data_IF_756502598567
#
_entry.id   IF_756502598567
#
_cell.length_a   1.000
_cell.length_b   1.000
_cell.length_c   1.000
_cell.angle_alpha   90.00
_cell.angle_beta   90.00
_cell.angle_gamma   90.00
#
_symmetry.space_group_name_H-M   'P 1'
#
loop_
_entity.id
_entity.type
_entity.pdbx_description
1 polymer ?
#
# COMPACT_ATOMS: atom_id res chain seq x y z
N UNK A 1 -22.55 3.00 -7.53
CA UNK A 1 -21.20 2.80 -6.75
C UNK A 1 -20.20 2.72 -7.30
N UNK A 2 -19.75 2.91 -8.25
CA UNK A 2 -17.93 2.93 -8.68
C UNK A 2 -17.43 3.82 -8.95
N UNK A 3 -17.78 4.93 -8.52
CA UNK A 3 -17.26 6.00 -8.22
C UNK A 3 -16.48 6.34 -7.06
N UNK A 4 -17.49 6.33 -5.91
CA UNK A 4 -17.21 6.05 -4.37
C UNK A 4 -15.87 4.79 -4.33
N UNK A 5 -15.58 4.46 -5.10
CA UNK A 5 -14.31 3.00 -4.79
C UNK A 5 -13.50 3.35 -5.14
N UNK A 6 -13.34 4.25 -6.78
CA UNK A 6 -12.41 5.05 -7.29
C UNK A 6 -11.74 5.74 -6.14
N UNK A 7 -12.78 6.92 -5.65
CA UNK A 7 -12.22 8.01 -4.77
C UNK A 7 -11.50 7.46 -3.86
N UNK A 8 -11.82 6.31 -2.62
CA UNK A 8 -11.30 6.16 -2.11
C UNK A 8 -10.06 5.41 -2.07
N UNK A 9 -9.96 4.53 -3.18
CA UNK A 9 -8.78 4.48 -3.90
C UNK A 9 -7.61 5.65 -3.84
N UNK A 10 -8.21 6.79 -4.72
CA UNK A 10 -7.55 8.16 -4.62
C UNK A 10 -7.08 8.49 -3.58
N UNK A 11 -8.19 8.66 -2.43
CA UNK A 11 -7.85 8.99 -1.60
C UNK A 11 -6.62 8.38 -0.42
N UNK A 12 -6.64 7.08 -0.35
CA UNK A 12 -5.70 6.14 0.43
C UNK A 12 -4.31 6.63 -0.24
N UNK A 13 -4.07 6.12 -1.85
CA UNK A 13 -3.10 6.48 -2.25
C UNK A 13 -2.34 7.90 -2.29
N UNK A 14 -3.28 9.05 -2.13
CA UNK A 14 -2.67 10.19 -1.96
C UNK A 14 -1.75 10.63 -0.25
N UNK A 15 -3.16 10.19 0.64
CA UNK A 15 -2.67 10.05 2.21
C UNK A 15 -1.49 9.33 2.62
N UNK A 16 -1.55 8.29 1.67
CA UNK A 16 -0.26 7.43 1.91
C UNK A 16 1.13 8.03 1.65
N UNK A 17 0.96 8.65 0.03
CA UNK A 17 2.55 9.59 -0.49
C UNK A 17 3.00 10.32 0.83
N UNK A 18 1.99 11.34 0.39
CA UNK A 18 2.15 12.26 1.58
C UNK A 18 3.12 12.24 2.86
N UNK A 19 1.93 10.86 3.65
CA UNK A 19 2.55 10.26 4.76
C UNK A 19 3.86 9.86 4.69
N UNK A 20 4.24 9.12 3.24
CA UNK A 20 5.46 8.99 3.28
C UNK A 20 6.49 9.70 3.69
N UNK A 21 6.26 10.87 2.76
CA UNK A 21 7.04 12.04 2.11
C UNK A 21 7.71 12.71 3.89
N UNK A 22 6.36 12.57 4.65
CA UNK A 22 6.86 13.74 5.76
C UNK A 22 7.21 12.61 6.95
N UNK A 23 7.05 11.13 7.58
CA UNK A 23 7.12 10.86 8.11
C UNK A 23 8.41 9.31 7.97
N UNK A 24 8.03 9.16 6.73
CA UNK A 24 9.65 8.04 6.31
C UNK A 24 9.68 6.89 7.10
N UNK A 25 8.55 6.31 7.42
CA UNK A 25 7.96 5.11 8.02
C UNK A 25 7.48 4.46 8.04
N UNK A 26 7.70 2.64 8.04
CA UNK A 26 6.91 1.83 7.37
C UNK A 26 5.16 2.00 8.42
N UNK A 27 5.16 2.41 9.17
CA UNK A 27 4.14 2.77 10.14
C UNK A 27 3.18 3.79 8.98
N UNK A 28 3.34 4.58 8.32
CA UNK A 28 2.19 5.43 7.61
C UNK A 28 1.81 4.53 6.53
N UNK A 29 1.95 3.20 5.73
CA UNK A 29 0.76 1.94 5.67
C UNK A 29 0.05 1.78 6.49
N UNK A 30 0.09 1.68 7.48
CA UNK A 30 -1.33 1.44 8.32
C UNK A 30 -1.77 2.60 8.69
N UNK A 31 -1.68 4.14 8.94
CA UNK A 31 -2.35 4.88 9.33
C UNK A 31 -3.02 5.50 7.46
N UNK A 32 -2.33 5.19 6.71
CA UNK A 32 -3.24 5.53 5.48
C UNK A 32 -4.62 4.35 5.23
N UNK A 33 -4.19 3.54 5.30
CA UNK A 33 -5.17 2.09 4.92
C UNK A 33 -6.26 2.25 6.18
N UNK A 34 -5.60 2.68 7.43
CA UNK A 34 -6.96 3.09 8.97
C UNK A 34 -7.55 4.40 8.50
N UNK A 35 -7.13 5.48 7.75
CA UNK A 35 -7.99 6.26 7.43
C UNK A 35 -8.83 6.68 5.66
N UNK A 36 -8.29 5.42 5.08
CA UNK A 36 -9.60 5.41 4.04
C UNK A 36 -10.37 4.13 3.86
N UNK A 37 -9.91 3.19 5.03
CA UNK A 37 -10.84 1.88 5.24
C UNK A 37 -11.97 2.59 6.66
N UNK A 38 -12.13 3.93 7.14
CA UNK A 38 -13.74 4.57 7.62
C UNK A 38 -14.19 4.93 6.08
N UNK A 39 -14.06 4.67 4.93
CA UNK A 39 -14.66 5.07 3.88
C UNK A 39 -15.54 4.24 3.64
N UNK A 40 -15.14 3.02 3.50
CA UNK A 40 -16.43 1.79 3.35
C UNK A 40 -16.58 0.93 4.03
N UNK A 41 -18.23 0.81 4.09
CA UNK A 41 -18.64 -0.18 5.20
C UNK A 41 -18.67 -1.35 5.06
N UNK A 42 -18.37 -1.83 4.15
CA UNK A 42 -18.18 -2.98 2.91
C UNK A 42 -16.73 -3.91 3.37
N UNK A 43 -16.73 -4.44 4.02
CA UNK A 43 -14.97 -5.32 4.66
C UNK A 43 -14.30 -5.87 3.27
N UNK A 44 -15.03 -5.98 2.17
CA UNK A 44 -14.04 -6.84 1.19
C UNK A 44 -13.45 -5.50 0.55
N UNK A 45 -14.75 -5.04 0.21
CA UNK A 45 -14.14 -3.21 -0.87
C UNK A 45 -13.25 -2.67 0.16
N UNK A 46 -13.51 -2.17 1.50
CA UNK A 46 -12.31 -1.00 2.51
C UNK A 46 -11.12 -2.27 2.04
N UNK A 47 -10.86 -3.44 2.34
CA UNK A 47 -9.78 -4.53 2.54
C UNK A 47 -9.20 -3.96 0.84
N UNK A 48 -9.89 -4.07 -0.38
CA UNK A 48 -9.28 -4.46 -1.57
C UNK A 48 -8.84 -2.38 -2.30
N UNK A 49 -9.70 -1.72 -1.51
CA UNK A 49 -9.55 -0.26 -1.58
C UNK A 49 -8.02 0.17 -0.99
N UNK A 50 -7.95 -0.20 0.33
CA UNK A 50 -6.51 -0.13 1.31
C UNK A 50 -5.27 -1.25 0.48
N UNK A 51 -5.29 -1.99 -0.34
CA UNK A 51 -4.58 -2.97 -0.62
C UNK A 51 -3.98 -1.53 -2.41
N UNK A 52 -4.64 -1.54 -2.95
CA UNK A 52 -5.21 -1.26 -4.65
C UNK A 52 -4.50 0.66 -4.00
N UNK A 53 -5.05 1.08 -3.11
CA UNK A 53 -4.52 2.52 -2.65
C UNK A 53 -3.29 2.55 -2.36
N UNK A 54 -3.04 1.31 -1.44
CA UNK A 54 -1.61 1.36 -0.73
C UNK A 54 -0.30 0.93 -1.80
N UNK A 55 -0.97 0.12 -2.82
CA UNK A 55 0.04 -0.62 -4.32
C UNK A 55 0.30 0.89 -4.77
N UNK A 56 -1.04 1.59 -5.25
CA UNK A 56 -0.63 3.08 -6.01
C UNK A 56 0.59 3.61 -5.28
N UNK A 57 0.34 4.20 -4.44
CA UNK A 57 1.30 5.16 -3.97
C UNK A 57 2.67 4.58 -3.22
N UNK A 58 2.72 3.28 -3.11
CA UNK A 58 4.14 2.27 -2.97
C UNK A 58 4.72 2.78 -4.61
N UNK A 59 4.25 2.18 -5.33
CA UNK A 59 4.50 2.25 -7.07
C UNK A 59 5.01 3.49 -6.95
N UNK A 60 3.97 4.57 -6.61
CA UNK A 60 4.66 6.01 -7.15
C UNK A 60 6.33 6.36 -6.46
N UNK A 61 6.18 5.97 -5.36
CA UNK A 61 7.31 6.26 -4.53
C UNK A 61 8.46 5.54 -4.57
N UNK A 62 8.49 3.65 -5.40
CA UNK A 62 9.54 3.51 -5.36
C UNK A 62 10.00 2.75 -6.82
N UNK A 63 8.79 3.36 -7.99
CA UNK A 63 9.29 3.45 -9.36
C UNK A 63 10.19 4.18 -9.32
N UNK A 64 10.50 5.72 -9.15
CA UNK A 64 11.71 6.44 -9.35
C UNK A 64 12.69 5.36 -9.27
N UNK A 65 13.13 5.29 -7.86
CA UNK A 65 13.99 4.46 -7.26
C UNK A 65 14.89 2.93 -8.27
N UNK A 66 13.24 2.24 -8.16
CA UNK A 66 13.81 0.64 -8.77
C UNK A 66 13.97 0.86 -10.47
N UNK A 67 13.85 2.25 -10.65
CA UNK A 67 13.98 2.47 -12.33
C UNK A 67 15.23 2.78 -12.80
N UNK A 68 15.89 2.80 -11.56
CA UNK A 68 17.11 3.88 -11.73
C UNK A 68 18.43 2.58 -12.16
N UNK A 69 19.05 2.81 -12.76
CA UNK A 69 20.25 2.08 -13.56
C UNK A 69 21.39 1.25 -12.46
N UNK A 70 21.86 2.29 -11.38
CA UNK A 70 22.19 2.05 -10.29
C UNK A 70 21.70 1.14 -9.14
N UNK A 71 20.77 0.87 -9.02
CA UNK A 71 19.55 0.26 -8.16
C UNK A 71 19.26 -0.90 -9.22
N UNK A 72 19.14 -0.54 -10.25
CA UNK A 72 19.25 -2.79 -10.73
C UNK A 72 20.36 -3.23 -10.95
N UNK A 73 21.34 -2.37 -11.42
CA UNK A 73 22.08 -3.12 -10.75
C UNK A 73 22.66 -3.99 -9.67
N UNK A 74 22.57 -2.99 -8.51
CA UNK A 74 22.53 -3.75 -7.18
C UNK A 74 21.13 -4.70 -6.99
N UNK A 75 20.29 -4.45 -7.35
CA UNK A 75 18.97 -5.60 -7.28
C UNK A 75 19.12 -6.84 -8.34
N UNK A 76 19.98 -6.32 -9.39
CA UNK A 76 20.90 -7.86 -9.84
C UNK A 76 21.85 -8.96 -8.74
N UNK A 77 22.74 -7.39 -8.39
CA UNK A 77 23.34 -8.46 -7.61
C UNK A 77 23.01 -9.16 -6.10
N UNK A 78 21.79 -8.32 -5.43
CA UNK A 78 21.12 -8.90 -4.80
C UNK A 78 20.33 -10.33 -4.95
N UNK A 79 19.86 -10.74 -6.26
CA UNK A 79 19.33 -11.31 -6.81
C UNK A 79 19.93 -12.78 -7.25
N UNK A 80 21.28 -12.58 -7.49
CA UNK A 80 22.41 -13.39 -7.61
C UNK A 80 23.17 -13.98 -6.24
N UNK A 81 22.94 -13.11 -5.07
CA UNK A 81 23.69 -13.70 -4.34
C UNK A 81 22.34 -14.32 -2.89
N UNK A 82 20.80 -14.12 -3.27
CA UNK A 82 19.70 -14.56 -2.78
C UNK A 82 19.31 -15.92 -3.51
N UNK A 83 19.68 -16.14 -4.89
CA UNK A 83 19.07 -17.27 -5.51
C UNK A 83 17.96 -17.12 -5.61
N UNK A 84 17.56 -15.26 -5.45
CA UNK A 84 15.79 -15.03 -6.06
C UNK A 84 15.71 -14.16 -7.01
N UNK A 85 15.02 -14.54 -8.24
CA UNK A 85 14.54 -13.92 -9.14
C UNK A 85 13.91 -12.37 -8.80
N UNK A 86 14.68 -11.83 -9.37
CA UNK A 86 14.23 -10.14 -9.60
C UNK A 86 12.78 -9.74 -9.42
N UNK A 87 12.09 -10.25 -9.97
CA UNK A 87 10.90 -10.47 -10.31
C UNK A 87 9.74 -10.84 -8.53
N UNK A 88 10.86 -11.76 -7.97
CA UNK A 88 10.31 -12.10 -6.19
C UNK A 88 10.45 -11.04 -5.25
N UNK A 89 11.73 -10.41 -5.80
CA UNK A 89 12.58 -9.57 -4.98
C UNK A 89 11.71 -8.23 -4.96
N UNK A 90 11.22 -7.89 -6.23
CA UNK A 90 9.85 -6.64 -7.06
C UNK A 90 8.83 -7.29 -6.19
N UNK A 91 8.30 -8.36 -6.00
CA UNK A 91 6.95 -8.46 -5.53
C UNK A 91 7.23 -8.51 -3.88
N UNK A 92 7.97 -9.18 -3.23
CA UNK A 92 8.03 -8.32 -1.69
C UNK A 92 8.29 -7.62 -1.12
N UNK A 93 8.98 -6.60 -2.11
CA UNK A 93 8.93 -4.89 -1.97
C UNK A 93 7.99 -4.53 -2.14
N UNK A 94 7.08 -4.37 -3.22
CA UNK A 94 5.55 -4.07 -3.50
C UNK A 94 4.23 -5.14 -2.68
N UNK A 95 4.66 -6.45 -2.21
CA UNK A 95 3.30 -6.84 -1.34
C UNK A 95 3.21 -6.30 0.27
N UNK A 96 4.75 -6.27 0.99
CA UNK A 96 4.16 -6.28 2.39
C UNK A 96 3.59 -4.70 2.61
N UNK A 97 4.00 -3.56 2.01
CA UNK A 97 3.46 -2.37 1.77
C UNK A 97 1.79 -2.51 2.25
N UNK A 98 1.24 -3.16 0.46
CA UNK A 98 0.30 -2.83 0.29
C UNK A 98 -0.91 -3.96 1.00
N UNK A 99 -0.41 -5.34 1.30
CA UNK A 99 -1.13 -6.38 2.62
C UNK A 99 -1.31 -5.38 3.47
N UNK A 100 -0.80 -4.92 4.11
CA UNK A 100 -0.57 -3.68 5.74
C UNK A 100 -1.75 -2.63 5.27
N UNK A 101 -1.63 -1.86 4.33
CA UNK A 101 -2.81 -1.30 3.94
C UNK A 101 -4.18 -1.68 3.53
N UNK A 102 -3.93 -2.90 2.56
CA UNK A 102 -5.39 -3.88 2.71
C UNK A 102 -6.01 -4.29 4.52
N UNK A 103 -5.05 -4.65 5.21
CA UNK A 103 -5.43 -5.15 6.75
C UNK A 103 -5.84 -4.00 7.45
N UNK A 104 -5.10 -3.15 7.81
CA UNK A 104 -5.39 -2.00 8.40
C UNK A 104 -7.04 -1.21 7.79
N UNK A 105 -7.14 -1.18 6.64
CA UNK A 105 -8.52 -0.79 6.27
C UNK A 105 -9.67 -1.53 6.73
N UNK A 106 -8.91 -3.33 6.44
CA UNK A 106 -10.31 -3.85 7.00
C UNK A 106 -10.22 -3.62 8.52
N UNK A 107 -9.67 -3.81 9.30
CA UNK A 107 -9.82 -3.07 10.26
C UNK A 107 -10.41 -1.74 10.80
N UNK A 108 -10.43 -1.19 10.10
CA UNK A 108 -11.32 0.12 10.27
C UNK A 108 -12.53 0.28 9.96
N UNK A 109 -12.69 -0.59 8.73
CA UNK A 109 -13.87 -0.74 8.80
C UNK A 109 -14.83 -1.93 9.57
N UNK A 110 -14.06 -3.15 10.22
CA UNK A 110 -14.39 -3.66 11.16
C UNK A 110 -14.92 -3.02 12.80
N UNK A 111 -13.99 -2.00 13.40
CA UNK A 111 -13.89 -1.21 14.15
C UNK A 111 -15.44 0.03 13.96
N UNK A 112 -15.79 0.39 12.82
CA UNK A 112 -16.67 1.04 12.45
C UNK A 112 -18.07 0.38 12.75
N UNK A 113 -17.64 -0.61 12.24
CA UNK A 113 -19.27 -1.21 11.99
C UNK A 113 -19.90 -1.81 14.19
N UNK A 114 -18.51 -1.78 14.16
CA UNK A 114 -18.96 -2.52 15.85
C UNK A 114 -19.16 -1.06 16.72
N UNK A 115 -18.66 0.35 16.36
CA UNK A 115 -19.58 1.39 17.01
C UNK A 115 -20.56 2.27 16.31
N UNK A 116 -21.25 1.30 15.35
CA UNK A 116 -22.64 1.90 14.54
C UNK A 116 -23.63 0.82 14.63
N UNK A 117 -23.54 0.03 15.95
CA UNK A 117 -24.48 -0.92 16.90
C UNK A 117 -24.65 -0.46 17.74
#
# INVERSE_FOLDING_TARGET
MKFKFLLSIVVIAVIYYVLVLLVKDWRTAIIAGLIGGTLYKERLKSFLAGLIGSFIAWFALMAPILFNEANQKLLSIFSSIADFPLEIILALIFLLPTILGGLSSLIASTIRKILEK
#
